data_IF_675256162630
#
_entry.id   IF_675256162630
#
_cell.length_a   1.000
_cell.length_b   1.000
_cell.length_c   1.000
_cell.angle_alpha   90.00
_cell.angle_beta   90.00
_cell.angle_gamma   90.00
#
_symmetry.space_group_name_H-M   'P 1'
#
loop_
_entity.id
_entity.type
_entity.pdbx_description
1 polymer ?
#
# COMPACT_ATOMS: atom_id res chain seq x y z
N UNK A 1 8.71 16.93 1.41
CA UNK A 1 9.77 15.74 2.46
C UNK A 1 10.70 15.48 1.35
N UNK A 2 11.77 15.36 2.26
CA UNK A 2 13.17 14.86 1.45
C UNK A 2 13.55 13.94 1.01
N UNK A 3 14.22 12.92 0.16
CA UNK A 3 14.06 11.53 -0.39
C UNK A 3 15.63 12.15 -1.52
N UNK A 4 16.05 10.69 -1.47
CA UNK A 4 17.00 10.56 -2.33
C UNK A 4 17.17 9.00 -2.47
N UNK A 5 17.76 8.80 -3.72
CA UNK A 5 18.08 7.02 -3.96
C UNK A 5 19.23 6.46 -3.42
N UNK A 6 19.40 5.25 -2.62
CA UNK A 6 20.52 5.09 -2.10
C UNK A 6 21.56 4.74 -2.72
N UNK A 7 21.69 4.64 -3.96
CA UNK A 7 23.11 4.50 -4.66
C UNK A 7 23.50 5.66 -5.31
N UNK A 8 22.79 7.07 -4.64
CA UNK A 8 22.69 8.59 -5.08
C UNK A 8 22.94 9.65 -3.92
N UNK A 9 23.36 9.52 -2.75
CA UNK A 9 22.84 9.88 -1.63
C UNK A 9 23.23 11.01 -1.77
N UNK A 10 23.79 12.02 -2.70
CA UNK A 10 24.21 13.71 -3.02
C UNK A 10 23.09 14.28 -3.57
N UNK A 11 22.46 13.52 -4.49
CA UNK A 11 21.38 13.86 -5.20
C UNK A 11 19.83 13.45 -4.02
N UNK A 12 19.51 14.58 -3.26
CA UNK A 12 18.88 14.63 -2.26
C UNK A 12 17.56 15.43 -3.05
N UNK A 13 16.39 15.73 -3.16
CA UNK A 13 15.32 16.23 -3.51
C UNK A 13 14.49 16.42 -2.53
N UNK A 14 13.38 17.51 -2.64
CA UNK A 14 12.60 17.78 -1.89
C UNK A 14 11.17 18.18 -2.61
N UNK A 15 10.50 17.49 -2.33
CA UNK A 15 9.03 17.01 -2.92
C UNK A 15 7.75 17.38 -2.05
N UNK A 16 6.78 17.95 -2.35
CA UNK A 16 5.46 17.31 -1.96
C UNK A 16 5.02 16.21 -1.92
N UNK A 17 4.39 15.35 -0.95
CA UNK A 17 4.34 14.06 -1.25
C UNK A 17 2.67 14.07 -0.96
N UNK A 18 1.26 13.07 -1.39
CA UNK A 18 0.27 13.05 -1.42
C UNK A 18 0.31 11.50 -1.63
N UNK A 19 -0.82 10.59 -0.17
CA UNK A 19 -0.94 9.56 -0.25
C UNK A 19 -2.00 9.48 -1.09
N UNK A 20 -2.21 9.39 -2.00
CA UNK A 20 -3.52 8.81 -2.48
C UNK A 20 -3.99 8.07 -4.22
N UNK A 21 -4.64 7.28 -4.25
CA UNK A 21 -4.96 6.72 -4.80
C UNK A 21 -4.27 4.96 -5.08
N UNK A 22 -4.12 4.71 -4.22
CA UNK A 22 -3.38 3.82 -3.73
C UNK A 22 -1.36 4.17 -4.12
N UNK A 23 -1.19 4.82 -4.35
CA UNK A 23 0.64 5.39 -4.62
C UNK A 23 1.12 6.84 -3.23
N UNK A 24 2.29 6.73 -3.44
CA UNK A 24 2.60 7.77 -3.22
C UNK A 24 2.89 9.15 -4.30
N UNK A 25 2.30 10.09 -4.47
CA UNK A 25 2.78 10.84 -5.78
C UNK A 25 3.36 12.49 -5.16
N UNK A 26 4.54 12.37 -5.83
CA UNK A 26 5.50 13.55 -5.26
C UNK A 26 5.52 14.55 -6.26
N UNK A 27 5.16 15.84 -5.89
CA UNK A 27 5.13 16.98 -6.87
C UNK A 27 6.11 18.01 -6.77
N UNK A 28 6.44 18.81 -7.38
CA UNK A 28 7.29 19.97 -7.56
C UNK A 28 6.88 21.06 -6.69
N UNK A 29 7.52 22.04 -5.51
CA UNK A 29 6.73 22.97 -5.23
C UNK A 29 7.33 24.24 -5.85
N UNK A 30 6.25 24.65 -6.64
CA UNK A 30 6.02 26.23 -7.23
C UNK A 30 5.60 26.84 -6.47
N UNK A 31 6.32 28.40 -6.53
CA UNK A 31 5.87 29.72 -6.28
C UNK A 31 4.27 29.70 -5.37
N UNK A 32 3.62 29.45 -6.34
CA UNK A 32 1.83 29.30 -6.62
C UNK A 32 1.21 27.83 -6.09
N UNK A 33 2.07 27.11 -5.34
CA UNK A 33 1.67 25.85 -4.73
C UNK A 33 2.07 24.66 -5.51
N UNK A 34 1.28 23.59 -5.44
CA UNK A 34 1.70 22.11 -6.33
C UNK A 34 0.92 22.36 -7.10
N UNK A 35 1.69 22.03 -8.73
CA UNK A 35 0.37 21.47 -9.57
C UNK A 35 0.39 20.18 -9.29
N UNK A 36 -1.28 19.84 -9.67
CA UNK A 36 -1.61 18.62 -9.25
C UNK A 36 -1.61 17.51 -10.93
N UNK A 37 -0.87 18.46 -12.31
CA UNK A 37 -1.05 18.03 -13.28
C UNK A 37 -0.09 17.90 -13.57
N UNK A 38 1.25 17.82 -12.62
CA UNK A 38 2.40 17.89 -12.99
C UNK A 38 3.13 17.07 -11.73
N UNK A 39 2.89 15.78 -11.83
CA UNK A 39 3.56 14.88 -10.95
C UNK A 39 4.96 14.55 -11.42
N UNK A 40 6.02 14.61 -10.34
CA UNK A 40 7.19 14.23 -10.57
C UNK A 40 7.87 12.63 -10.79
N UNK A 41 7.40 12.26 -9.15
CA UNK A 41 7.03 10.68 -9.66
C UNK A 41 5.94 10.09 -8.64
N UNK A 42 5.84 8.71 -8.83
CA UNK A 42 4.88 7.99 -8.35
C UNK A 42 5.29 6.42 -7.66
N UNK A 43 5.05 6.36 -6.38
CA UNK A 43 5.62 4.99 -5.98
C UNK A 43 4.44 4.00 -5.91
N UNK A 44 3.71 3.27 -6.64
CA UNK A 44 2.40 2.85 -6.55
C UNK A 44 2.84 1.68 -4.82
N UNK A 45 1.88 1.75 -3.98
CA UNK A 45 2.17 0.81 -2.52
C UNK A 45 2.17 -0.63 -3.08
N UNK A 46 1.26 -1.39 -4.15
CA UNK A 46 1.85 -2.51 -4.18
C UNK A 46 2.99 -2.50 -4.24
N UNK A 47 3.59 -1.42 -5.49
CA UNK A 47 5.09 -1.69 -5.77
C UNK A 47 6.59 -1.92 -4.53
N UNK A 48 5.40 -1.51 -3.09
CA UNK A 48 6.42 -1.29 -1.93
C UNK A 48 6.40 -2.25 -0.91
N UNK A 49 8.06 -3.00 -1.61
CA UNK A 49 8.00 -4.28 -0.08
C UNK A 49 7.87 -4.07 0.50
N UNK A 50 8.89 -3.08 1.35
CA UNK A 50 9.13 -3.20 2.88
C UNK A 50 10.03 -1.59 3.60
N UNK A 51 9.23 -1.45 4.42
CA UNK A 51 9.29 0.43 4.75
C UNK A 51 10.80 -0.29 6.15
N UNK A 52 11.79 0.19 6.35
CA UNK A 52 12.55 -0.23 7.36
C UNK A 52 13.35 1.26 8.04
N UNK A 53 12.97 1.44 9.23
CA UNK A 53 13.74 3.21 10.30
C UNK A 53 15.44 2.62 10.00
N UNK A 54 15.36 3.67 9.71
CA UNK A 54 16.93 4.07 9.69
C UNK A 54 17.56 5.18 10.58
N UNK A 55 18.61 3.99 11.50
CA UNK A 55 19.38 4.24 12.60
C UNK A 55 21.13 4.61 12.46
N UNK A 56 21.68 4.49 11.55
CA UNK A 56 22.87 4.26 10.92
C UNK A 56 23.60 5.53 10.71
N UNK A 57 24.70 6.09 10.12
CA UNK A 57 25.31 6.94 10.38
C UNK A 57 25.12 7.87 8.76
N UNK A 58 25.35 8.73 8.43
CA UNK A 58 24.68 9.48 7.11
C UNK A 58 25.35 8.44 6.26
N UNK A 59 25.01 8.58 4.98
CA UNK A 59 25.43 7.89 3.79
C UNK A 59 26.28 8.57 3.21
N UNK A 60 26.20 9.81 3.24
CA UNK A 60 27.42 11.12 2.69
C UNK A 60 27.51 12.26 3.67
N UNK A 61 28.85 12.88 3.89
CA UNK A 61 29.62 13.28 4.82
C UNK A 61 28.90 14.58 4.84
N UNK A 62 28.32 15.36 3.85
CA UNK A 62 27.77 17.07 3.63
C UNK A 62 26.36 16.42 3.92
N UNK A 63 25.83 15.65 4.68
CA UNK A 63 24.31 15.24 4.68
C UNK A 63 24.36 15.10 5.79
N UNK A 64 22.85 14.94 6.60
CA UNK A 64 22.21 14.22 7.76
C UNK A 64 22.03 13.12 7.32
N UNK A 65 22.26 11.99 7.96
CA UNK A 65 21.24 10.81 8.04
C UNK A 65 19.72 10.64 7.24
N UNK A 66 19.78 9.74 6.92
CA UNK A 66 17.97 9.78 6.49
C UNK A 66 17.06 9.21 7.80
N UNK A 67 16.07 8.98 7.62
CA UNK A 67 14.59 8.34 8.90
C UNK A 67 14.65 7.29 8.45
N UNK A 68 14.33 6.70 7.19
CA UNK A 68 13.65 5.25 7.11
C UNK A 68 13.66 5.29 5.36
N UNK A 69 13.81 4.07 5.62
CA UNK A 69 14.04 3.02 3.52
C UNK A 69 12.54 2.76 3.28
N UNK A 70 12.15 3.24 1.74
CA UNK A 70 11.79 2.38 1.10
C UNK A 70 11.81 1.23 -0.87
N UNK A 71 11.72 0.46 0.15
CA UNK A 71 12.37 -0.53 -0.95
C UNK A 71 10.75 -1.42 -1.92
N UNK A 72 11.47 -1.01 -2.97
CA UNK A 72 10.44 -1.61 -4.25
C UNK A 72 10.56 -3.12 -4.68
N UNK A 73 10.00 -3.27 -5.07
CA UNK A 73 9.59 -4.64 -6.13
C UNK A 73 10.45 -4.49 -7.63
N UNK A 74 10.75 -3.06 -7.56
CA UNK A 74 12.10 -2.46 -8.79
C UNK A 74 13.34 -2.83 -8.33
N UNK A 75 13.69 -3.40 -7.06
CA UNK A 75 14.78 -3.44 -6.50
C UNK A 75 15.51 -1.57 -5.94
N UNK A 76 14.74 -0.72 -6.06
CA UNK A 76 14.98 0.26 -5.82
C UNK A 76 14.97 0.82 -4.15
N UNK A 77 15.63 1.63 -3.65
CA UNK A 77 15.19 2.30 -2.59
C UNK A 77 15.79 3.57 -2.09
N UNK A 78 14.65 4.17 -1.88
CA UNK A 78 14.34 5.39 -1.28
C UNK A 78 14.48 5.71 -0.36
N UNK A 79 15.78 6.50 -0.02
CA UNK A 79 15.91 6.82 1.66
C UNK A 79 15.28 8.49 1.91
N UNK A 80 14.99 7.99 2.60
CA UNK A 80 13.43 9.59 2.96
C UNK A 80 13.70 10.06 4.38
N UNK A 81 13.18 11.74 4.07
CA UNK A 81 13.37 12.04 5.55
C UNK A 81 15.20 12.66 5.64
N UNK A 82 15.26 13.74 7.06
CA UNK A 82 16.81 14.02 7.42
C UNK A 82 16.55 13.48 9.37
N UNK A 83 17.23 12.86 9.54
CA UNK A 83 17.69 13.11 10.95
C UNK A 83 19.16 13.85 11.33
N UNK A 84 18.18 14.93 12.41
CA UNK A 84 18.79 15.42 13.19
C UNK A 84 18.95 15.80 14.24
N UNK A 85 18.54 14.29 15.00
CA UNK A 85 18.61 14.15 16.12
C UNK A 85 19.79 13.75 16.72
N UNK A 86 20.87 13.44 15.59
CA UNK A 86 22.21 12.89 16.24
C UNK A 86 23.07 14.06 15.96
N UNK A 87 22.71 15.26 15.69
CA UNK A 87 23.22 16.54 15.98
C UNK A 87 22.99 17.39 17.20
N UNK A 88 23.44 17.17 18.14
CA UNK A 88 23.33 18.00 19.84
C UNK A 88 23.57 19.40 19.32
N UNK A 89 23.71 20.21 18.10
CA UNK A 89 23.72 21.43 17.85
C UNK A 89 23.86 21.34 16.20
N UNK A 90 22.78 22.32 15.67
CA UNK A 90 22.91 22.75 14.72
C UNK A 90 24.30 22.81 13.52
N UNK A 91 24.48 22.10 12.47
CA UNK A 91 25.41 21.89 11.70
C UNK A 91 25.94 23.39 11.66
N UNK A 92 27.14 23.43 11.33
CA UNK A 92 27.85 24.91 11.02
C UNK A 92 27.36 25.40 9.76
N UNK A 93 26.72 24.32 8.69
CA UNK A 93 26.38 24.84 7.46
C UNK A 93 25.01 24.64 7.09
N UNK A 94 23.80 24.77 8.36
CA UNK A 94 22.64 24.53 7.61
C UNK A 94 22.22 25.36 7.04
N UNK A 95 21.22 24.88 5.58
CA UNK A 95 20.62 26.04 5.37
C UNK A 95 19.40 26.32 5.93
N UNK A 96 19.32 28.01 5.44
CA UNK A 96 17.87 28.78 6.56
C UNK A 96 16.82 28.37 6.84
N UNK A 97 16.53 27.37 6.45
CA UNK A 97 14.94 26.88 5.93
C UNK A 97 14.89 25.42 7.92
N UNK A 98 15.63 25.33 8.33
CA UNK A 98 15.52 24.45 9.41
C UNK A 98 15.38 25.50 10.71
N UNK A 99 13.81 25.55 10.50
CA UNK A 99 13.36 26.11 12.04
C UNK A 99 12.15 25.16 12.35
N UNK A 100 12.63 24.17 13.66
CA UNK A 100 11.63 23.66 14.29
C UNK A 100 11.36 21.97 14.13
N UNK A 101 11.45 21.27 15.14
CA UNK A 101 11.42 19.72 14.80
C UNK A 101 11.21 19.04 13.65
N UNK A 102 12.31 19.07 12.99
CA UNK A 102 12.44 18.60 11.82
C UNK A 102 12.14 16.74 11.74
N UNK A 103 12.51 15.81 12.39
CA UNK A 103 11.74 14.56 12.41
C UNK A 103 10.03 14.01 12.17
N UNK A 104 9.67 15.07 12.92
CA UNK A 104 8.16 15.04 13.11
C UNK A 104 7.50 14.60 12.10
N UNK A 105 8.01 15.09 10.93
CA UNK A 105 7.31 14.92 9.40
C UNK A 105 7.61 13.15 8.67
N UNK A 106 8.73 13.44 9.20
CA UNK A 106 9.56 11.48 8.41
C UNK A 106 8.65 11.02 8.92
N UNK A 107 8.52 10.51 10.67
CA UNK A 107 8.06 9.71 11.28
C UNK A 107 6.34 9.56 10.81
N UNK A 108 5.87 10.71 10.92
CA UNK A 108 4.10 10.85 10.61
C UNK A 108 3.65 10.25 9.43
N UNK A 109 5.04 10.08 8.03
CA UNK A 109 5.25 9.50 6.91
C UNK A 109 5.29 8.13 7.28
N UNK A 110 6.22 7.94 8.03
CA UNK A 110 6.51 5.89 8.07
C UNK A 110 5.23 5.47 8.34
N UNK A 111 4.88 5.92 9.78
CA UNK A 111 3.51 5.44 9.81
C UNK A 111 2.78 5.79 9.44
N UNK A 112 2.05 7.08 8.52
CA UNK A 112 1.02 6.43 7.76
C UNK A 112 1.15 4.98 6.55
N UNK A 113 2.61 5.28 6.42
CA UNK A 113 2.61 4.46 5.27
C UNK A 113 2.33 3.30 5.75
N UNK A 114 3.39 2.40 6.71
CA UNK A 114 3.04 1.44 7.68
C UNK A 114 1.58 1.13 7.71
N UNK A 115 0.87 2.19 7.82
CA UNK A 115 -1.03 1.80 7.94
C UNK A 115 -1.54 1.43 6.91
N UNK A 116 -1.23 1.98 5.77
CA UNK A 116 -1.48 2.16 4.44
C UNK A 116 -1.12 0.52 3.61
N UNK A 117 0.06 -0.19 4.27
CA UNK A 117 0.57 -1.35 3.80
C UNK A 117 0.06 -2.64 4.73
N UNK A 118 0.10 -2.21 5.51
CA UNK A 118 -0.91 -3.21 6.74
C UNK A 118 -2.20 -4.11 5.97
N UNK A 119 -2.16 -4.83 6.41
CA UNK A 119 -3.22 -6.07 5.77
C UNK A 119 -4.81 -5.18 7.09
N UNK A 120 -5.79 -5.43 6.61
CA UNK A 120 -6.72 -4.97 6.86
C UNK A 120 -7.08 -5.53 8.55
N UNK A 121 -7.09 -4.83 9.71
CA UNK A 121 -6.69 -5.32 10.90
C UNK A 121 -7.10 -6.33 11.43
N UNK A 122 -6.57 -6.99 11.52
CA UNK A 122 -6.91 -8.48 12.62
C UNK A 122 -7.06 -8.01 13.61
N UNK A 123 -8.38 -8.40 14.60
CA UNK A 123 -8.17 -8.23 16.20
C UNK A 123 -7.11 -8.96 16.68
N UNK A 124 -5.58 -8.40 17.12
CA UNK A 124 -4.49 -8.73 17.94
C UNK A 124 -5.11 -10.44 18.10
N UNK A 125 -4.12 -11.29 17.53
CA UNK A 125 -3.59 -12.52 17.59
C UNK A 125 -2.34 -13.30 16.79
N UNK A 126 -1.26 -13.83 17.54
CA UNK A 126 -0.02 -14.19 16.58
C UNK A 126 -0.23 -15.21 15.75
N UNK A 127 -1.62 -15.68 16.08
CA UNK A 127 -1.70 -17.44 15.37
C UNK A 127 -2.11 -16.94 13.80
N UNK A 128 -2.44 -15.79 13.63
CA UNK A 128 -2.72 -15.44 11.92
C UNK A 128 -2.12 -14.71 11.18
N UNK A 129 -0.98 -14.82 11.58
CA UNK A 129 0.17 -14.13 10.51
C UNK A 129 0.42 -14.97 9.35
N UNK A 130 0.93 -15.98 9.45
CA UNK A 130 1.23 -16.57 7.98
C UNK A 130 -0.14 -16.30 6.90
N UNK A 131 -1.01 -16.45 6.66
CA UNK A 131 -2.47 -16.42 5.74
C UNK A 131 -2.10 -15.09 5.33
N UNK A 132 -1.90 -13.28 6.17
CA UNK A 132 -2.09 -12.79 6.55
C UNK A 132 -0.74 -11.88 5.66
N UNK A 133 0.28 -12.49 6.20
CA UNK A 133 1.58 -12.49 5.12
C UNK A 133 1.64 -13.01 3.75
N UNK A 134 1.11 -14.15 3.51
CA UNK A 134 1.00 -14.54 2.29
C UNK A 134 0.32 -13.68 1.76
N UNK A 135 -0.71 -13.42 1.80
CA UNK A 135 -2.09 -12.09 0.98
C UNK A 135 -0.83 -10.88 0.74
N UNK A 136 -0.68 -10.64 1.97
CA UNK A 136 0.66 -8.95 1.77
C UNK A 136 1.35 -9.20 1.05
N UNK A 137 2.44 -10.34 1.12
CA UNK A 137 3.57 -10.18 -0.06
C UNK A 137 3.05 -11.13 -1.86
N UNK A 138 1.97 -11.11 -1.82
CA UNK A 138 1.09 -11.40 -2.99
C UNK A 138 0.66 -10.14 -3.54
N UNK A 139 -0.60 -9.87 -2.49
CA UNK A 139 -1.11 -8.38 -2.75
C UNK A 139 -1.14 -7.06 -2.01
N UNK A 140 -1.58 -6.33 -2.79
CA UNK A 140 -1.91 -5.22 -1.60
C UNK A 140 -2.91 -4.33 -1.77
N UNK A 141 -4.16 -4.23 -1.02
CA UNK A 141 -5.47 -3.61 -0.69
C UNK A 141 -5.06 -2.35 -1.22
N UNK A 142 -5.35 -1.30 -2.00
CA UNK A 142 -5.93 0.33 -2.18
C UNK A 142 -7.15 0.89 -0.94
N UNK A 143 -6.89 1.00 0.13
CA UNK A 143 -7.67 1.12 1.01
C UNK A 143 -9.09 2.51 0.42
N UNK A 144 -8.18 3.17 0.02
CA UNK A 144 -8.84 4.31 0.08
C UNK A 144 -9.93 4.28 -1.92
N UNK A 145 -9.96 2.87 -2.35
CA UNK A 145 -10.63 2.69 -3.55
C UNK A 145 -11.89 1.54 -2.92
N UNK A 146 -12.70 1.64 -2.25
CA UNK A 146 -13.60 0.74 -2.24
C UNK A 146 -14.49 0.62 -3.91
N UNK A 147 -14.81 -0.74 -3.90
CA UNK A 147 -15.24 -0.86 -5.52
C UNK A 147 -16.62 -1.32 -5.38
N UNK A 148 -17.40 -1.50 -4.05
CA UNK A 148 -18.50 -1.81 -3.70
C UNK A 148 -18.49 -2.55 -2.25
N UNK A 149 -19.65 -2.46 -1.55
CA UNK A 149 -20.29 -2.39 -0.47
C UNK A 149 -21.84 -3.52 -0.40
N UNK A 150 -21.38 -4.59 0.33
CA UNK A 150 -22.60 -5.40 0.29
C UNK A 150 -22.79 -6.31 1.65
N UNK A 151 -23.73 -6.80 1.73
CA UNK A 151 -24.04 -7.59 2.86
C UNK A 151 -23.25 -8.47 3.31
N UNK A 152 -22.20 -9.11 2.25
CA UNK A 152 -21.17 -10.03 2.59
C UNK A 152 -19.70 -9.69 2.91
N UNK A 153 -19.69 -8.06 2.78
CA UNK A 153 -18.52 -7.62 2.88
C UNK A 153 -18.04 -6.04 2.01
N UNK A 154 -16.88 -5.84 2.13
CA UNK A 154 -16.65 -4.73 1.60
C UNK A 154 -15.31 -4.79 0.27
N UNK A 155 -15.62 -4.83 -0.84
CA UNK A 155 -15.00 -4.84 -2.28
C UNK A 155 -13.72 -3.74 -2.32
N UNK A 156 -12.66 -3.73 -2.61
CA UNK A 156 -11.69 -3.10 -2.52
C UNK A 156 -10.80 -3.10 -4.06
N UNK A 157 -10.05 -2.20 -4.67
CA UNK A 157 -9.24 -2.78 -5.70
C UNK A 157 -8.11 -2.93 -5.12
N UNK A 158 -7.17 -3.88 -5.66
CA UNK A 158 -5.77 -4.11 -5.12
C UNK A 158 -5.02 -4.23 -6.24
N UNK A 159 -4.18 -4.56 -5.97
CA UNK A 159 -2.91 -4.85 -7.26
C UNK A 159 -1.86 -5.90 -6.76
N UNK A 160 -1.56 -6.84 -7.84
CA UNK A 160 -0.79 -8.06 -7.37
C UNK A 160 0.70 -7.45 -7.44
N UNK A 161 1.38 -7.53 -6.64
CA UNK A 161 2.50 -7.06 -6.57
C UNK A 161 3.80 -7.13 -7.09
N UNK A 162 3.56 -8.63 -8.15
CA UNK A 162 4.69 -9.07 -8.69
C UNK A 162 4.75 -8.57 -10.18
N UNK A 163 3.20 -8.76 -10.83
CA UNK A 163 3.20 -8.10 -11.83
C UNK A 163 2.04 -7.39 -11.89
N UNK A 164 2.43 -6.23 -10.92
CA UNK A 164 1.23 -4.82 -11.23
C UNK A 164 -0.11 -5.02 -11.62
N UNK A 165 -0.42 -6.11 -11.92
CA UNK A 165 -2.25 -6.38 -12.31
C UNK A 165 -3.34 -6.24 -11.43
N UNK A 166 -4.21 -5.43 -11.55
CA UNK A 166 -5.30 -4.95 -10.79
C UNK A 166 -6.21 -6.04 -10.69
N UNK A 167 -6.14 -6.58 -9.32
CA UNK A 167 -7.50 -7.13 -8.85
C UNK A 167 -8.78 -6.36 -7.80
N UNK A 168 -9.85 -7.23 -7.93
CA UNK A 168 -10.44 -6.93 -6.68
C UNK A 168 -10.51 -7.23 -5.54
N UNK A 169 -10.03 -7.22 -4.64
CA UNK A 169 -10.62 -8.05 -2.95
C UNK A 169 -11.50 -8.17 -2.22
N UNK A 170 -12.34 -8.77 -2.11
CA UNK A 170 -13.70 -8.79 -1.28
C UNK A 170 -13.31 -9.52 -0.36
N UNK A 171 -13.21 -8.61 0.96
CA UNK A 171 -13.03 -8.35 2.28
C UNK A 171 -14.57 -8.78 3.49
N UNK A 172 -14.41 -10.00 3.97
CA UNK A 172 -15.77 -10.78 4.36
C UNK A 172 -14.69 -11.02 5.94
N UNK A 173 -15.17 -10.10 6.96
CA UNK A 173 -15.69 -10.22 8.51
C UNK A 173 -16.56 -12.03 8.37
N UNK A 174 -15.61 -12.37 9.43
CA UNK A 174 -15.93 -14.04 9.77
C UNK A 174 -17.29 -14.08 10.89
N UNK A 175 -16.90 -12.69 12.35
CA UNK A 175 -18.16 -12.51 13.00
C UNK A 175 -19.93 -12.46 12.28
N UNK A 176 -19.59 -12.21 10.95
CA UNK A 176 -20.73 -12.42 9.96
C UNK A 176 -21.38 -13.50 9.73
N UNK A 177 -20.19 -14.43 9.71
CA UNK A 177 -20.83 -16.46 9.68
C UNK A 177 -21.30 -16.46 10.78
N UNK A 178 -20.38 -16.43 12.21
CA UNK A 178 -20.72 -17.19 13.55
C UNK A 178 -22.05 -16.44 13.87
N UNK A 179 -22.96 -15.47 13.62
CA UNK A 179 -23.95 -14.90 14.33
C UNK A 179 -25.00 -15.58 13.32
N UNK A 180 -25.02 -16.33 12.34
CA UNK A 180 -26.22 -16.50 11.30
C UNK A 180 -25.94 -18.22 11.17
N UNK A 181 -24.67 -18.66 11.11
CA UNK A 181 -24.76 -20.01 10.63
C UNK A 181 -22.64 -20.51 10.82
N UNK A 182 -23.21 -21.25 11.37
CA UNK A 182 -21.49 -22.18 11.85
C UNK A 182 -20.75 -23.05 10.83
N UNK A 183 -21.40 -23.05 9.99
CA UNK A 183 -21.26 -23.56 8.76
C UNK A 183 -21.05 -22.41 7.10
N UNK A 184 -21.19 -21.49 7.57
CA UNK A 184 -21.14 -20.33 5.98
C UNK A 184 -19.42 -19.97 5.54
N UNK A 185 -18.76 -20.52 6.49
CA UNK A 185 -17.14 -20.54 6.22
C UNK A 185 -17.24 -21.77 5.33
N UNK A 186 -17.56 -22.95 5.68
CA UNK A 186 -17.39 -23.88 4.37
C UNK A 186 -18.37 -23.98 3.43
N UNK A 187 -19.61 -23.31 3.43
CA UNK A 187 -19.82 -23.36 2.25
C UNK A 187 -19.75 -21.91 1.36
N UNK A 188 -18.79 -21.08 2.10
CA UNK A 188 -18.14 -20.23 1.16
C UNK A 188 -16.71 -20.50 0.12
N UNK A 189 -16.03 -21.73 0.94
CA UNK A 189 -15.12 -22.43 0.77
C UNK A 189 -14.88 -23.40 -0.66
N UNK A 190 -16.69 -24.01 -0.36
CA UNK A 190 -17.50 -24.83 -1.24
C UNK A 190 -17.40 -24.14 -2.70
N UNK A 191 -18.30 -22.45 -2.67
CA UNK A 191 -18.43 -21.68 -3.51
C UNK A 191 -16.75 -21.24 -4.31
N UNK A 192 -16.19 -21.13 -2.94
CA UNK A 192 -14.68 -20.38 -3.83
C UNK A 192 -13.76 -21.92 -4.89
N UNK A 193 -14.21 -22.86 -4.19
CA UNK A 193 -13.97 -24.09 -4.87
C UNK A 193 -14.08 -23.78 -6.36
N UNK A 194 -15.34 -24.04 -6.44
CA UNK A 194 -16.20 -24.49 -7.80
C UNK A 194 -15.96 -22.82 -8.66
N UNK A 195 -15.96 -21.90 -8.17
CA UNK A 195 -15.44 -20.43 -9.07
C UNK A 195 -14.13 -20.44 -9.57
N UNK A 196 -12.84 -21.20 -8.53
CA UNK A 196 -12.08 -21.27 -9.17
C UNK A 196 -11.43 -22.58 -10.20
N UNK A 197 -12.69 -23.07 -10.07
CA UNK A 197 -12.14 -24.30 -11.39
C UNK A 197 -12.98 -23.82 -12.89
N UNK A 198 -13.58 -22.64 -13.03
CA UNK A 198 -14.17 -21.91 -14.01
C UNK A 198 -14.01 -20.77 -14.44
N UNK A 199 -13.41 -20.41 -15.75
CA UNK A 199 -12.64 -20.50 -16.55
C UNK A 199 -13.45 -19.62 -17.86
N UNK A 200 -14.44 -18.58 -17.90
CA UNK A 200 -15.40 -18.05 -18.91
C UNK A 200 -15.25 -16.70 -19.23
N UNK A 201 -15.47 -16.20 -20.53
CA UNK A 201 -15.27 -14.75 -20.50
C UNK A 201 -16.89 -13.73 -19.67
N UNK A 202 -17.51 -14.94 -19.37
CA UNK A 202 -18.84 -14.25 -18.84
C UNK A 202 -18.88 -14.64 -17.54
N UNK A 203 -17.72 -15.04 -17.18
CA UNK A 203 -17.81 -15.15 -15.46
C UNK A 203 -16.72 -14.91 -14.84
N UNK A 204 -16.25 -13.58 -13.80
CA UNK A 204 -15.89 -13.32 -12.94
C UNK A 204 -14.57 -14.45 -12.33
N UNK A 205 -13.44 -14.28 -13.16
CA UNK A 205 -12.08 -15.21 -12.86
C UNK A 205 -12.05 -14.80 -11.13
N UNK A 206 -11.99 -16.05 -10.24
CA UNK A 206 -11.83 -16.42 -9.18
C UNK A 206 -10.01 -16.83 -8.82
N UNK A 207 -9.35 -15.68 -8.38
CA UNK A 207 -7.90 -16.23 -8.70
C UNK A 207 -7.38 -17.25 -7.15
N UNK A 208 -7.93 -15.98 -6.00
CA UNK A 208 -6.93 -17.12 -4.63
C UNK A 208 -8.55 -16.60 -3.54
N UNK A 209 -8.37 -17.69 -2.12
CA UNK A 209 -8.45 -17.01 -0.99
C UNK A 209 -7.50 -17.11 0.20
N UNK A 210 -7.80 -15.97 1.06
CA UNK A 210 -6.88 -16.40 1.84
C UNK A 210 -7.77 -15.75 3.14
N UNK A 211 -7.98 -16.73 4.32
CA UNK A 211 -8.18 -17.20 5.33
C UNK A 211 -7.90 -16.44 6.58
N UNK A 212 -7.51 -15.05 7.13
CA UNK A 212 -6.96 -14.98 8.94
C UNK A 212 -8.48 -15.37 9.55
N UNK A 213 -7.63 -15.25 10.66
CA UNK A 213 -8.29 -15.74 11.78
C UNK A 213 -9.72 -15.05 12.11
N UNK A 214 -10.45 -13.80 11.69
CA UNK A 214 -11.42 -13.03 11.54
C UNK A 214 -11.82 -12.14 10.41
N UNK A 215 -10.99 -12.74 9.19
CA UNK A 215 -11.64 -12.27 7.83
C UNK A 215 -10.93 -13.05 6.67
N UNK A 216 -11.89 -12.97 5.71
CA UNK A 216 -11.48 -13.67 4.31
C UNK A 216 -11.64 -12.67 3.04
N UNK A 217 -10.42 -13.14 2.48
CA UNK A 217 -9.95 -12.38 1.31
C UNK A 217 -10.45 -13.08 0.30
N UNK A 218 -11.27 -13.13 -0.60
CA UNK A 218 -11.37 -13.45 -1.84
C UNK A 218 -10.85 -12.54 -3.00
N UNK A 219 -9.88 -13.13 -3.93
CA UNK A 219 -9.00 -12.41 -4.82
C UNK A 219 -9.97 -13.03 -6.02
N UNK A 220 -10.38 -11.86 -6.74
CA UNK A 220 -10.85 -11.25 -8.21
C UNK A 220 -10.37 -10.64 -9.18
N UNK A 221 -10.55 -11.11 -10.54
CA UNK A 221 -10.47 -10.24 -11.12
C UNK A 221 -10.97 -8.75 -11.09
N UNK A 222 -10.65 -7.59 -11.45
CA UNK A 222 -10.98 -6.51 -11.30
C UNK A 222 -12.02 -5.83 -12.62
N UNK A 223 -13.37 -5.64 -12.98
CA UNK A 223 -13.25 -5.63 -13.63
C UNK A 223 -13.89 -4.06 -14.17
N UNK A 224 -13.84 -3.43 -15.15
CA UNK A 224 -13.85 -2.01 -15.61
C UNK A 224 -15.37 -1.46 -15.92
N UNK A 225 -15.55 -0.97 -14.94
CA UNK A 225 -17.76 -0.52 -15.36
C UNK A 225 -18.28 -1.18 -14.42
N UNK A 226 -19.52 -0.63 -14.57
CA UNK A 226 -20.99 -1.29 -13.69
C UNK A 226 -21.35 -2.61 -13.62
N UNK A 227 -21.73 -3.39 -13.11
CA UNK A 227 -22.43 -4.25 -13.58
C UNK A 227 -23.57 -4.30 -15.35
N UNK A 228 -23.90 -3.20 -15.39
CA UNK A 228 -25.05 -2.79 -16.64
C UNK A 228 -24.12 -2.29 -18.15
N UNK A 229 -23.15 -1.73 -18.00
CA UNK A 229 -21.96 -1.71 -18.92
C UNK A 229 -21.47 -3.29 -18.87
N UNK A 230 -21.00 -3.52 -18.27
CA UNK A 230 -20.61 -5.25 -18.55
C UNK A 230 -21.34 -5.94 -19.19
N UNK A 231 -22.70 -6.01 -18.98
CA UNK A 231 -23.78 -7.03 -19.50
C UNK A 231 -23.89 -6.35 -20.98
N UNK A 232 -23.82 -5.09 -21.10
CA UNK A 232 -24.04 -4.40 -22.07
C UNK A 232 -22.64 -4.16 -23.44
N UNK A 233 -21.39 -4.80 -23.12
CA UNK A 233 -20.97 -4.69 -23.79
C UNK A 233 -20.21 -5.98 -23.96
N UNK A 234 -20.49 -7.04 -23.37
CA UNK A 234 -20.38 -8.65 -24.03
C UNK A 234 -20.47 -8.61 -25.40
N UNK A 235 -19.26 -8.29 -26.69
CA UNK A 235 -19.35 -9.29 -27.45
C UNK A 235 -17.96 -9.93 -27.17
N UNK A 236 -18.53 -11.54 -27.15
CA UNK A 236 -17.36 -12.62 -27.03
C UNK A 236 -15.95 -12.68 -28.08
#
# INVERSE_FOLDING_TARGET
MIHFMLDQPERRLRHYWILSGGAINMYNEYNEGVNPHRVYRTIPLGGIMVLTPYNGPPLHSSFPAHCFEIRTTSHMVYCVGENLDVYSAPPSKVPRHASGKSNSNAQMWFQALQQALRPPPSRNDSSSTEPALQFTELYQILGDKTLGSGQFGTVYAGVHRQSGREVAVKVIAKDRFSKKSPAGVDTLRSEVAILQSISHCGIIKLESMFETKDKIFVVMEKMNGDMLEMILSQVC
#
